data_IF_792090194035
#
_entry.id   IF_792090194035
#
_cell.length_a   1.000
_cell.length_b   1.000
_cell.length_c   1.000
_cell.angle_alpha   90.00
_cell.angle_beta   90.00
_cell.angle_gamma   90.00
#
_symmetry.space_group_name_H-M   'P 1'
#
loop_
_entity.id
_entity.type
_entity.pdbx_description
1 polymer ?
#
# COMPACT_ATOMS: atom_id res chain seq x y z
N UNK A 1 37.74 33.16 -45.85
CA UNK A 1 37.24 32.13 -45.08
C UNK A 1 37.41 32.09 -43.70
N UNK A 2 36.26 32.86 -42.88
CA UNK A 2 36.23 33.54 -41.78
C UNK A 2 34.87 33.84 -41.38
N UNK A 3 33.82 33.66 -41.54
CA UNK A 3 32.33 33.74 -41.81
C UNK A 3 31.44 32.84 -41.60
N UNK A 4 32.26 31.10 -41.16
CA UNK A 4 30.85 30.12 -41.59
C UNK A 4 31.07 29.67 -39.59
N UNK A 5 31.32 30.38 -39.34
CA UNK A 5 31.19 29.09 -37.84
C UNK A 5 31.06 29.88 -36.58
N UNK A 6 29.85 31.18 -36.48
CA UNK A 6 29.07 31.54 -35.65
C UNK A 6 27.59 31.29 -35.70
N UNK A 7 27.00 30.55 -36.68
CA UNK A 7 25.66 30.12 -36.58
C UNK A 7 25.10 29.04 -36.37
N UNK A 8 26.08 27.95 -35.19
CA UNK A 8 25.99 26.60 -34.67
C UNK A 8 25.64 26.73 -33.53
N UNK A 9 25.81 27.94 -32.86
CA UNK A 9 26.08 27.84 -31.60
C UNK A 9 24.65 28.34 -31.10
N UNK A 10 23.19 28.75 -31.62
CA UNK A 10 22.38 29.46 -31.27
C UNK A 10 20.85 28.64 -31.07
N UNK A 11 21.73 27.49 -31.63
CA UNK A 11 20.13 26.67 -31.86
C UNK A 11 19.81 25.74 -30.93
N UNK A 12 21.31 25.09 -30.36
CA UNK A 12 21.32 23.91 -28.82
C UNK A 12 20.82 24.67 -27.78
N UNK A 13 20.68 26.16 -27.68
CA UNK A 13 20.25 26.69 -26.04
C UNK A 13 19.04 26.70 -25.87
N UNK A 14 17.86 26.62 -26.82
CA UNK A 14 16.63 26.64 -27.23
C UNK A 14 15.65 25.17 -27.18
N UNK A 15 16.28 24.44 -26.76
CA UNK A 15 16.12 22.49 -26.28
C UNK A 15 16.18 22.26 -24.93
N UNK A 16 17.04 22.96 -24.25
CA UNK A 16 16.66 22.86 -23.05
C UNK A 16 15.85 23.34 -22.13
N UNK A 17 14.93 24.45 -22.63
CA UNK A 17 13.65 25.26 -21.92
C UNK A 17 12.77 24.36 -21.76
N UNK A 18 12.52 23.39 -22.73
CA UNK A 18 11.25 22.51 -22.77
C UNK A 18 11.10 21.76 -21.75
N UNK A 19 11.90 21.22 -21.42
CA UNK A 19 11.50 19.72 -20.12
C UNK A 19 11.47 20.56 -18.95
N UNK A 20 11.09 22.00 -18.40
CA UNK A 20 11.23 22.05 -16.68
C UNK A 20 9.22 22.54 -16.68
N UNK A 21 9.04 22.93 -18.28
CA UNK A 21 7.54 23.39 -17.90
C UNK A 21 6.52 22.26 -17.74
N UNK A 22 6.73 20.93 -18.21
CA UNK A 22 5.66 20.09 -17.68
C UNK A 22 5.39 19.36 -16.41
N UNK A 23 6.34 19.59 -15.73
CA UNK A 23 6.09 20.11 -14.22
C UNK A 23 5.46 20.60 -13.08
N UNK A 24 5.47 21.75 -13.67
CA UNK A 24 5.28 23.01 -12.74
C UNK A 24 4.04 22.77 -12.77
N UNK A 25 2.83 22.56 -12.87
CA UNK A 25 1.32 22.01 -12.59
C UNK A 25 1.23 20.46 -12.39
N UNK A 26 1.79 19.95 -12.99
CA UNK A 26 1.52 18.38 -12.27
C UNK A 26 2.15 17.62 -10.76
N UNK A 27 1.61 16.92 -10.37
CA UNK A 27 1.85 15.75 -9.28
C UNK A 27 1.62 14.62 -9.76
N UNK A 28 2.72 13.87 -9.54
CA UNK A 28 2.73 12.22 -9.80
C UNK A 28 2.28 11.71 -8.44
N UNK A 29 1.03 10.82 -8.97
CA UNK A 29 0.84 9.91 -7.41
C UNK A 29 0.85 8.68 -8.42
N UNK A 30 1.87 7.56 -7.36
CA UNK A 30 2.34 6.04 -7.42
C UNK A 30 0.94 5.01 -6.57
N UNK A 31 0.86 3.75 -6.89
CA UNK A 31 0.42 2.67 -6.13
C UNK A 31 1.64 1.61 -6.01
N UNK A 32 1.54 0.58 -5.05
CA UNK A 32 1.90 -1.02 -5.24
C UNK A 32 0.41 -1.03 -6.01
N UNK A 33 1.16 -2.66 -5.81
CA UNK A 33 0.89 -3.32 -7.48
C UNK A 33 -0.89 -4.07 -6.40
N UNK A 34 -1.60 -3.58 -5.75
CA UNK A 34 -2.76 -4.49 -5.63
C UNK A 34 -3.87 -3.37 -5.30
N UNK A 35 -5.08 -3.98 -5.64
CA UNK A 35 -6.27 -3.16 -6.25
C UNK A 35 -6.54 -1.91 -4.65
N UNK A 36 -6.58 -1.93 -3.87
CA UNK A 36 -6.44 -0.75 -2.30
C UNK A 36 -5.52 0.18 -2.77
N UNK A 37 -4.01 -0.16 -3.23
CA UNK A 37 -3.15 0.54 -3.40
C UNK A 37 -3.80 2.01 -4.70
N UNK A 38 -4.35 1.05 -5.35
CA UNK A 38 -4.41 1.78 -6.54
C UNK A 38 -5.76 2.72 -6.27
N UNK A 39 -6.81 1.99 -5.33
CA UNK A 39 -8.28 2.76 -4.91
C UNK A 39 -7.52 3.79 -4.28
N UNK A 40 -6.55 3.65 -3.60
CA UNK A 40 -6.17 4.94 -2.26
C UNK A 40 -4.89 6.09 -3.40
N UNK A 41 -4.36 5.34 -4.41
CA UNK A 41 -3.70 6.37 -4.85
C UNK A 41 -4.82 7.16 -5.63
N UNK A 42 -6.10 6.79 -6.38
CA UNK A 42 -7.05 7.38 -7.21
C UNK A 42 -7.47 8.43 -5.82
N UNK A 43 -7.62 8.02 -4.88
CA UNK A 43 -8.72 9.03 -3.67
C UNK A 43 -7.39 10.02 -3.58
N UNK A 44 -6.33 9.77 -3.48
CA UNK A 44 -5.19 11.03 -3.07
C UNK A 44 -5.41 11.67 -4.35
N UNK A 45 -5.53 11.19 -5.80
CA UNK A 45 -5.41 12.24 -6.69
C UNK A 45 -6.62 13.28 -7.21
N UNK A 46 -7.59 12.34 -7.16
CA UNK A 46 -9.12 12.76 -7.16
C UNK A 46 -9.42 14.09 -6.18
N UNK A 47 -8.98 13.78 -5.12
CA UNK A 47 -8.88 15.08 -3.78
C UNK A 47 -8.16 16.22 -4.35
N UNK A 48 -6.99 15.88 -4.44
CA UNK A 48 -5.82 17.11 -5.13
C UNK A 48 -6.43 17.72 -6.39
N UNK A 49 -6.99 16.85 -7.01
CA UNK A 49 -7.28 17.54 -8.80
C UNK A 49 -8.91 18.55 -8.14
N UNK A 50 -9.53 18.19 -7.44
CA UNK A 50 -10.77 18.76 -6.95
C UNK A 50 -10.52 20.26 -5.90
N UNK A 51 -9.68 20.11 -5.05
CA UNK A 51 -8.75 21.34 -4.24
C UNK A 51 -7.59 21.68 -4.78
N UNK A 52 -7.14 21.38 -5.95
CA UNK A 52 -6.18 22.38 -6.54
C UNK A 52 -6.70 22.70 -8.25
N UNK A 53 -4.75 23.49 -8.25
CA UNK A 53 -5.70 23.16 -10.27
C UNK A 53 -4.41 22.43 -10.83
N UNK A 54 -4.12 21.59 -10.02
CA UNK A 54 -2.89 20.21 -10.48
C UNK A 54 -3.53 19.56 -10.99
N UNK A 55 -2.35 19.33 -12.13
CA UNK A 55 -3.21 18.11 -12.78
C UNK A 55 -2.50 17.12 -12.16
N UNK A 56 -2.76 15.81 -12.17
CA UNK A 56 -2.63 14.31 -11.52
C UNK A 56 -2.31 13.31 -12.34
N UNK A 57 -0.94 13.15 -12.70
CA UNK A 57 -0.11 11.56 -13.11
C UNK A 57 -0.37 10.45 -12.12
N UNK A 58 -0.85 9.33 -12.72
CA UNK A 58 -1.68 8.62 -12.04
C UNK A 58 -0.22 7.36 -12.46
N UNK A 59 0.72 6.80 -11.71
CA UNK A 59 1.41 5.91 -11.97
C UNK A 59 1.51 4.60 -10.77
N UNK A 60 -0.20 3.83 -11.31
CA UNK A 60 -0.32 2.61 -10.78
C UNK A 60 0.32 1.15 -11.10
N UNK A 61 -0.03 0.38 -9.55
CA UNK A 61 0.82 -1.22 -10.11
C UNK A 61 1.78 -0.80 -10.69
N UNK A 62 2.83 -0.39 -9.78
CA UNK A 62 4.24 -0.49 -10.50
C UNK A 62 4.94 -1.46 -9.87
N UNK A 63 4.78 -1.71 -7.98
CA UNK A 63 5.11 -2.86 -7.92
C UNK A 63 5.18 -2.87 -6.45
N UNK A 64 5.46 -3.71 -5.17
CA UNK A 64 5.51 -3.58 -4.16
C UNK A 64 6.50 -2.50 -3.24
N UNK A 65 6.56 -1.99 -2.27
CA UNK A 65 6.99 -1.43 -1.24
C UNK A 65 8.24 -0.87 -1.44
N UNK A 66 9.18 -1.81 -1.38
CA UNK A 66 10.75 -1.42 -2.27
C UNK A 66 10.65 -0.13 -3.48
N UNK A 67 9.88 -1.14 -4.39
CA UNK A 67 9.84 -0.17 -5.97
C UNK A 67 9.33 0.91 -6.14
N UNK A 68 7.85 1.09 -4.95
CA UNK A 68 7.34 2.49 -4.52
C UNK A 68 8.69 3.30 -4.21
N UNK A 69 9.07 2.99 -2.58
CA UNK A 69 10.47 4.28 -1.85
C UNK A 69 11.21 4.32 -2.74
N UNK A 70 11.65 3.55 -4.01
CA UNK A 70 12.65 4.00 -4.64
C UNK A 70 12.18 4.87 -5.71
N UNK A 71 10.84 4.60 -6.45
CA UNK A 71 10.57 5.55 -7.39
C UNK A 71 10.21 6.93 -6.73
N UNK A 72 9.91 6.79 -5.21
CA UNK A 72 9.98 8.30 -4.93
C UNK A 72 10.87 8.84 -4.55
N UNK A 73 11.72 8.15 -4.24
CA UNK A 73 13.26 8.78 -4.10
C UNK A 73 14.12 8.97 -4.83
N UNK A 74 13.82 8.41 -6.19
CA UNK A 74 14.30 8.83 -7.57
C UNK A 74 13.74 10.42 -8.25
N UNK A 75 12.57 10.48 -7.52
CA UNK A 75 11.46 11.46 -8.52
C UNK A 75 10.56 11.25 -9.31
N UNK A 76 10.42 9.74 -9.12
CA UNK A 76 9.87 9.22 -10.08
C UNK A 76 7.79 9.77 -10.01
N UNK A 77 7.66 8.88 -9.07
CA UNK A 77 6.41 9.82 -7.93
C UNK A 77 6.61 11.14 -6.99
N UNK A 78 6.00 11.36 -7.18
CA UNK A 78 5.74 12.40 -5.98
C UNK A 78 5.13 11.86 -4.50
N UNK A 79 3.89 11.19 -4.73
CA UNK A 79 3.53 10.71 -3.66
C UNK A 79 3.09 9.28 -3.75
N UNK A 80 2.53 8.66 -2.36
CA UNK A 80 1.77 7.52 -2.39
C UNK A 80 1.65 6.88 -1.41
N UNK A 81 0.87 6.19 -1.65
CA UNK A 81 0.59 5.32 0.41
C UNK A 81 1.26 4.85 0.87
N UNK A 82 1.39 4.53 2.26
CA UNK A 82 2.45 3.56 2.74
C UNK A 82 1.68 3.60 3.94
N UNK A 83 2.07 2.05 4.45
CA UNK A 83 1.63 1.58 6.01
C UNK A 83 2.90 1.79 6.41
N UNK A 84 2.24 2.41 7.80
CA UNK A 84 3.15 2.49 9.20
C UNK A 84 4.30 1.60 9.79
N UNK A 85 3.35 0.43 9.73
CA UNK A 85 4.39 -1.02 10.19
C UNK A 85 5.34 -1.13 8.99
N UNK A 86 4.85 -1.40 7.90
CA UNK A 86 5.62 -1.60 6.57
C UNK A 86 6.88 -0.80 6.18
N UNK A 87 6.59 0.83 6.45
CA UNK A 87 7.81 1.85 6.47
C UNK A 87 8.59 1.22 7.77
N UNK A 88 8.50 1.11 9.16
CA UNK A 88 8.47 0.57 10.46
C UNK A 88 10.10 -0.40 9.78
N UNK A 89 8.94 -1.72 9.54
CA UNK A 89 9.91 -3.14 9.55
C UNK A 89 10.64 -3.02 7.96
N UNK A 90 10.39 -2.55 7.60
CA UNK A 90 10.64 -3.16 6.04
C UNK A 90 11.73 -2.00 4.88
N UNK A 91 11.43 -0.65 5.45
CA UNK A 91 12.41 0.34 5.13
C UNK A 91 13.09 0.93 5.82
N UNK A 92 12.96 1.09 7.40
CA UNK A 92 13.94 1.62 8.13
C UNK A 92 14.29 0.14 9.14
N UNK A 93 13.87 -1.02 8.95
CA UNK A 93 14.26 -2.21 9.82
C UNK A 93 14.68 -2.05 11.13
N UNK A 94 13.58 -1.24 11.44
CA UNK A 94 13.72 -1.01 12.89
C UNK A 94 12.91 -1.96 13.41
N UNK A 95 12.92 -3.00 14.39
CA UNK A 95 11.83 -3.17 15.58
C UNK A 95 10.76 -3.17 15.73
N UNK A 96 9.83 -4.58 15.96
CA UNK A 96 8.43 -4.12 16.37
C UNK A 96 7.71 -3.49 17.21
N UNK A 97 6.71 -2.24 17.09
CA UNK A 97 6.46 -1.51 17.94
C UNK A 97 5.32 -1.80 18.14
N UNK A 98 4.01 -1.78 19.27
CA UNK A 98 2.93 -2.32 19.16
C UNK A 98 1.76 -0.97 19.53
N UNK A 99 2.16 0.20 19.86
CA UNK A 99 1.82 1.61 20.01
C UNK A 99 1.66 2.17 18.61
N UNK A 100 0.57 2.16 17.91
CA UNK A 100 0.08 2.93 16.61
C UNK A 100 0.65 4.27 16.81
N UNK A 101 0.68 5.25 17.70
CA UNK A 101 1.35 6.66 17.90
C UNK A 101 2.77 6.50 17.80
N UNK A 102 3.25 5.66 18.47
CA UNK A 102 4.76 5.73 18.85
C UNK A 102 5.16 5.50 17.21
N UNK A 103 4.58 3.98 16.74
CA UNK A 103 5.03 3.68 15.17
C UNK A 103 5.14 5.20 14.27
N UNK A 104 3.81 5.37 14.39
CA UNK A 104 3.36 6.66 13.42
C UNK A 104 4.52 8.34 13.84
N UNK A 105 4.72 8.24 14.49
CA UNK A 105 5.75 9.29 15.09
C UNK A 105 7.22 9.10 14.88
N UNK A 106 7.82 7.76 15.01
CA UNK A 106 8.74 7.18 14.61
C UNK A 106 9.33 7.45 12.82
N UNK A 107 8.17 6.48 12.58
CA UNK A 107 8.22 6.62 10.75
C UNK A 107 8.27 8.25 10.83
N UNK A 108 7.53 9.08 11.04
CA UNK A 108 7.28 10.34 10.18
C UNK A 108 8.61 10.89 10.80
N UNK A 109 9.45 11.12 11.80
CA UNK A 109 10.80 11.57 12.01
C UNK A 109 11.95 10.73 11.32
N UNK A 110 12.13 9.73 11.13
CA UNK A 110 12.96 9.01 10.45
C UNK A 110 12.70 9.05 8.61
N UNK A 111 11.74 9.02 8.41
CA UNK A 111 11.56 9.79 6.91
C UNK A 111 12.02 10.83 6.12
N UNK A 112 11.54 12.38 7.48
CA UNK A 112 11.89 13.30 7.45
C UNK A 112 13.20 13.30 7.63
N UNK A 113 13.98 13.27 8.40
CA UNK A 113 15.55 13.03 8.39
C UNK A 113 16.31 12.40 7.19
N UNK A 114 15.64 11.21 7.29
CA UNK A 114 16.49 10.65 6.14
C UNK A 114 16.60 9.91 5.16
N UNK A 115 15.42 10.86 4.43
CA UNK A 115 14.64 10.41 3.38
C UNK A 115 14.03 12.02 2.36
N UNK A 116 14.20 12.99 3.74
CA UNK A 116 13.15 14.31 3.11
C UNK A 116 12.19 14.02 2.32
N UNK A 117 11.16 12.78 2.70
CA UNK A 117 9.98 12.74 2.89
C UNK A 117 8.32 13.11 4.04
N UNK A 118 7.78 13.90 3.88
CA UNK A 118 6.67 14.46 4.70
C UNK A 118 5.92 12.84 4.52
N UNK A 119 5.57 12.40 5.61
CA UNK A 119 4.42 11.37 6.33
C UNK A 119 3.70 12.38 6.62
N UNK A 120 2.39 12.44 5.85
CA UNK A 120 1.17 12.82 6.42
C UNK A 120 0.12 12.31 7.44
N UNK A 121 -0.39 12.85 8.40
CA UNK A 121 -1.51 12.43 9.12
C UNK A 121 -2.37 11.22 8.19
N UNK A 122 -2.12 10.09 9.49
CA UNK A 122 -3.30 8.42 9.02
C UNK A 122 -4.77 9.05 8.46
N UNK A 123 -4.84 8.12 7.43
CA UNK A 123 -6.11 8.02 6.82
C UNK A 123 -7.45 7.75 7.63
N UNK A 124 -7.25 6.59 8.16
CA UNK A 124 -8.01 6.35 9.36
C UNK A 124 -8.60 5.02 9.84
N UNK A 125 -7.60 3.80 8.76
CA UNK A 125 -7.67 2.70 8.99
C UNK A 125 -6.36 2.22 9.00
N UNK A 126 -6.73 0.61 9.66
CA UNK A 126 -5.42 -0.32 9.46
C UNK A 126 -5.27 -1.39 9.02
N UNK A 127 -4.69 -1.62 7.97
CA UNK A 127 -4.68 -2.90 6.95
C UNK A 127 -3.47 -4.04 7.41
N UNK A 128 -4.20 -4.80 8.55
CA UNK A 128 -2.77 -5.81 8.94
C UNK A 128 -2.42 -6.94 8.11
N UNK A 129 -1.49 -7.63 7.94
CA UNK A 129 -1.55 -8.98 7.33
C UNK A 129 -2.65 -10.08 8.69
N UNK A 130 -2.93 -11.12 7.90
CA UNK A 130 -4.01 -11.81 7.83
C UNK A 130 -3.68 -13.24 7.60
N UNK A 131 -3.22 -14.15 8.62
CA UNK A 131 -3.31 -15.51 8.00
C UNK A 131 -5.00 -16.03 8.09
N UNK A 132 -5.72 -16.74 6.69
CA UNK A 132 -6.77 -17.14 6.06
C UNK A 132 -6.93 -18.30 5.52
N UNK A 133 -7.84 -19.09 5.99
CA UNK A 133 -8.08 -20.36 5.78
C UNK A 133 -9.71 -20.87 5.29
N UNK A 134 -9.91 -21.97 4.69
CA UNK A 134 -11.31 -21.75 4.29
C UNK A 134 -12.00 -21.96 5.56
N UNK A 135 -13.26 -21.25 5.27
CA UNK A 135 -13.90 -21.59 6.55
C UNK A 135 -15.09 -22.58 7.13
N UNK A 136 -15.19 -24.10 6.45
CA UNK A 136 -15.30 -25.41 5.82
C UNK A 136 -13.59 -26.12 7.20
N UNK A 137 -12.72 -25.70 6.97
CA UNK A 137 -11.57 -26.62 7.83
C UNK A 137 -11.36 -25.80 8.94
N UNK A 138 -12.14 -24.43 8.82
CA UNK A 138 -11.88 -23.66 10.07
C UNK A 138 -12.83 -24.09 11.68
N UNK A 139 -14.31 -24.06 10.46
CA UNK A 139 -15.41 -24.88 11.36
C UNK A 139 -14.73 -26.51 11.79
N UNK A 140 -14.43 -27.00 10.99
CA UNK A 140 -14.11 -28.88 11.20
C UNK A 140 -12.86 -29.23 11.95
N UNK A 141 -11.94 -27.85 12.33
CA UNK A 141 -10.90 -28.13 12.69
C UNK A 141 -11.05 -27.49 14.47
N UNK A 142 -11.89 -26.68 14.33
CA UNK A 142 -11.91 -25.29 15.62
C UNK A 142 -10.84 -24.89 15.47
N UNK A 143 -10.50 -24.07 14.50
CA UNK A 143 -9.33 -23.04 13.71
C UNK A 143 -9.70 -21.58 14.49
N UNK A 144 -9.56 -21.18 15.90
CA UNK A 144 -9.74 -19.47 15.83
C UNK A 144 -8.32 -18.49 15.36
N UNK A 145 -7.65 -18.86 16.10
CA UNK A 145 -6.30 -18.38 15.92
C UNK A 145 -5.14 -18.87 15.20
N UNK A 146 -3.93 -18.19 14.92
CA UNK A 146 -3.02 -18.85 14.43
C UNK A 146 -1.91 -19.65 15.03
N UNK A 147 -2.18 -19.86 16.44
CA UNK A 147 -1.15 -20.53 17.28
C UNK A 147 -2.53 -22.63 17.01
N UNK A 148 -3.52 -22.41 16.46
CA UNK A 148 -4.68 -23.49 16.09
C UNK A 148 -3.78 -23.93 15.06
N UNK A 149 -4.01 -22.98 13.74
CA UNK A 149 -3.18 -23.17 12.27
C UNK A 149 -1.66 -24.24 12.63
N UNK A 150 -0.77 -23.75 13.29
CA UNK A 150 0.07 -23.88 13.53
C UNK A 150 0.38 -25.94 13.94
N UNK A 151 -0.73 -26.60 14.70
CA UNK A 151 -0.84 -27.92 14.73
C UNK A 151 -0.91 -29.00 13.59
N UNK A 152 -1.49 -27.77 11.81
CA UNK A 152 -1.55 -28.82 11.11
C UNK A 152 -0.69 -27.87 10.06
N UNK A 153 0.27 -27.02 10.20
CA UNK A 153 0.80 -26.51 9.00
C UNK A 153 1.82 -28.04 8.73
N UNK A 154 2.10 -28.70 9.27
CA UNK A 154 3.00 -29.54 9.26
C UNK A 154 1.95 -30.88 7.62
N UNK A 155 1.14 -30.56 7.99
CA UNK A 155 0.66 -31.24 6.90
C UNK A 155 -0.18 -30.34 5.62
N UNK A 156 -0.13 -29.00 5.72
CA UNK A 156 -0.52 -28.09 5.16
C UNK A 156 0.50 -27.41 4.29
N UNK A 157 -0.51 -27.32 2.33
CA UNK A 157 0.24 -26.22 1.82
C UNK A 157 -0.02 -24.77 1.89
N UNK A 158 1.32 -23.98 1.91
CA UNK A 158 0.58 -22.64 2.42
C UNK A 158 1.62 -21.67 1.12
N UNK A 159 0.08 -20.85 0.90
CA UNK A 159 0.39 -20.02 -0.46
C UNK A 159 0.65 -18.37 0.06
N UNK A 160 1.89 -18.20 -0.09
CA UNK A 160 2.04 -16.47 0.12
C UNK A 160 2.31 -15.44 -0.66
N UNK A 161 2.25 -13.97 -0.82
CA UNK A 161 2.53 -12.76 -1.62
C UNK A 161 4.12 -12.71 -1.14
N UNK A 162 5.16 -12.49 -2.75
CA UNK A 162 6.14 -12.34 -2.53
C UNK A 162 6.84 -11.83 -1.53
N UNK A 163 6.32 -10.60 -1.17
CA UNK A 163 6.71 -9.18 0.00
C UNK A 163 6.35 -10.04 1.26
N UNK A 164 5.50 -10.76 1.39
CA UNK A 164 5.61 -11.47 2.70
C UNK A 164 6.77 -12.62 3.21
N UNK A 165 7.10 -13.17 2.22
CA UNK A 165 7.86 -14.22 1.72
C UNK A 165 9.55 -13.18 2.42
N UNK A 166 9.74 -11.89 1.95
CA UNK A 166 10.68 -11.64 2.44
C UNK A 166 10.94 -10.60 3.28
N UNK A 167 10.04 -9.90 3.90
CA UNK A 167 10.10 -8.87 4.57
C UNK A 167 10.35 -9.38 6.04
N UNK A 168 11.20 -8.67 6.85
CA UNK A 168 11.13 -8.97 8.20
C UNK A 168 9.72 -9.23 9.02
N UNK A 169 8.82 -8.38 8.86
CA UNK A 169 7.55 -8.91 9.54
C UNK A 169 6.14 -9.36 8.87
N UNK A 170 7.23 -10.54 8.04
CA UNK A 170 6.34 -11.41 6.98
C UNK A 170 6.63 -13.04 7.78
N UNK A 171 6.94 -13.82 6.74
CA UNK A 171 6.70 -15.29 6.81
C UNK A 171 7.67 -15.39 7.77
N UNK A 172 8.66 -15.48 7.82
CA UNK A 172 9.98 -16.37 8.44
C UNK A 172 10.02 -15.71 9.76
N UNK A 173 9.39 -14.76 10.55
CA UNK A 173 9.35 -13.80 11.27
C UNK A 173 8.02 -14.47 12.50
N UNK A 174 6.95 -14.79 11.56
CA UNK A 174 5.68 -15.44 11.91
C UNK A 174 5.82 -16.95 12.00
N UNK A 175 6.63 -17.44 11.36
CA UNK A 175 6.43 -18.85 11.93
C UNK A 175 7.63 -18.99 12.58
N UNK A 176 8.38 -18.45 13.05
CA UNK A 176 9.20 -18.38 14.56
C UNK A 176 8.60 -18.19 15.49
N UNK A 177 8.05 -17.25 15.33
CA UNK A 177 7.05 -16.68 16.12
C UNK A 177 6.09 -18.00 16.71
N UNK A 178 5.41 -18.53 15.57
CA UNK A 178 4.18 -19.18 15.63
C UNK A 178 4.73 -20.82 16.17
N UNK A 179 5.50 -21.24 15.44
CA UNK A 179 6.46 -22.65 15.51
C UNK A 179 5.34 -22.68 14.00
N UNK A 180 5.46 -22.37 13.32
CA UNK A 180 4.85 -22.76 11.78
C UNK A 180 5.73 -23.68 11.01
N UNK A 181 5.81 -24.54 10.76
CA UNK A 181 6.63 -25.58 9.80
C UNK A 181 5.84 -26.53 9.34
N UNK A 182 5.56 -26.02 7.62
CA UNK A 182 5.11 -26.61 6.60
C UNK A 182 6.02 -27.63 5.85
N UNK A 183 5.55 -28.75 5.61
CA UNK A 183 6.09 -30.18 5.04
C UNK A 183 7.10 -29.92 3.37
N UNK A 184 7.10 -28.77 2.88
CA UNK A 184 6.87 -28.17 1.72
C UNK A 184 7.50 -26.76 1.64
N UNK A 185 8.05 -25.91 1.30
CA UNK A 185 8.00 -24.31 1.46
C UNK A 185 7.04 -23.75 1.21
N UNK A 186 6.45 -23.03 1.46
CA UNK A 186 5.30 -22.28 0.14
C UNK A 186 5.58 -21.40 -0.61
N UNK A 187 4.55 -21.63 -1.12
CA UNK A 187 4.33 -21.39 -2.93
C UNK A 187 4.33 -19.96 -2.89
N UNK A 188 5.16 -19.26 -3.49
CA UNK A 188 4.78 -17.85 -4.05
C UNK A 188 4.17 -17.66 -5.02
N UNK A 189 2.89 -16.79 -4.58
CA UNK A 189 1.83 -16.67 -5.63
C UNK A 189 1.65 -14.82 -6.21
N UNK A 190 0.83 -14.57 -6.84
CA UNK A 190 0.41 -13.16 -7.14
C UNK A 190 -0.82 -13.52 -6.15
N UNK A 191 -0.63 -11.75 -5.43
CA UNK A 191 -2.20 -11.34 -4.51
C UNK A 191 -3.17 -11.79 -5.56
N UNK A 192 -3.64 -11.35 -6.47
CA UNK A 192 -4.77 -12.00 -6.85
C UNK A 192 -4.72 -12.92 -7.15
N UNK A 193 -4.56 -14.08 -7.11
CA UNK A 193 -4.20 -15.81 -7.07
C UNK A 193 -4.72 -15.92 -5.69
N UNK A 194 -4.22 -15.47 -4.97
CA UNK A 194 -4.57 -16.42 -3.16
C UNK A 194 -5.55 -17.01 -2.51
N UNK A 195 -6.25 -16.29 -3.10
CA UNK A 195 -7.83 -16.92 -2.32
C UNK A 195 -8.62 -17.44 -3.62
N UNK A 196 -8.19 -17.50 -4.35
CA UNK A 196 -8.67 -18.57 -5.59
C UNK A 196 -8.07 -19.86 -5.37
N UNK A 197 -6.22 -19.90 -5.22
CA UNK A 197 -5.37 -21.00 -4.96
C UNK A 197 -6.22 -21.53 -3.79
N UNK A 198 -7.13 -20.68 -2.57
CA UNK A 198 -7.20 -21.56 -1.30
C UNK A 198 -8.29 -22.38 -1.57
N UNK A 199 -9.91 -21.60 -2.06
CA UNK A 199 -11.01 -21.56 -2.38
C UNK A 199 -10.44 -23.06 -3.46
N UNK A 200 -9.83 -22.77 -4.30
CA UNK A 200 -9.34 -23.93 -5.32
C UNK A 200 -8.43 -25.71 -4.84
N UNK A 201 -8.64 -25.65 -3.50
CA UNK A 201 -7.60 -26.36 -2.41
C UNK A 201 -5.99 -26.64 -3.45
N UNK A 202 -5.81 -25.37 -3.54
CA UNK A 202 -4.29 -26.21 -4.24
C UNK A 202 -3.35 -25.20 -2.98
N UNK A 203 -3.61 -24.08 -2.40
CA UNK A 203 -3.39 -24.25 -0.92
C UNK A 203 -4.20 -24.23 0.41
N UNK A 204 -3.58 -24.38 1.46
CA UNK A 204 -4.59 -24.73 3.09
C UNK A 204 -4.58 -23.44 3.70
N UNK A 205 -3.66 -22.62 3.46
CA UNK A 205 -3.52 -21.34 4.11
C UNK A 205 -2.91 -20.45 3.28
N UNK A 206 -3.16 -19.11 3.46
CA UNK A 206 -3.19 -17.72 2.60
C UNK A 206 -2.09 -17.00 3.64
N UNK A 207 -1.54 -15.75 3.38
CA UNK A 207 -1.74 -14.38 3.95
C UNK A 207 -2.30 -13.32 3.12
N UNK A 208 -3.27 -12.76 3.75
CA UNK A 208 -3.96 -11.82 2.90
C UNK A 208 -3.94 -10.44 3.73
N UNK A 209 -4.41 -9.45 3.88
CA UNK A 209 -5.14 -8.09 4.58
C UNK A 209 -6.15 -8.19 5.01
N UNK A 210 -6.44 -7.76 6.57
CA UNK A 210 -7.22 -7.56 7.29
C UNK A 210 -8.70 -6.56 6.62
N UNK A 211 -8.13 -5.89 5.23
CA UNK A 211 -9.45 -4.93 4.44
C UNK A 211 -9.22 -5.42 3.19
N UNK A 212 -9.25 -6.66 3.06
CA UNK A 212 -9.51 -7.60 1.55
C UNK A 212 -11.15 -7.71 1.43
N UNK A 213 -11.58 -7.21 0.36
CA UNK A 213 -12.70 -7.47 0.44
C UNK A 213 -13.72 -8.46 0.45
N UNK A 214 -12.51 -9.81 -0.35
CA UNK A 214 -13.20 -11.19 -0.48
C UNK A 214 -13.02 -11.71 0.59
N UNK A 215 -12.79 -11.40 2.38
CA UNK A 215 -13.23 -11.77 3.22
C UNK A 215 -14.42 -12.04 3.76
N UNK A 216 -15.09 -10.99 3.44
CA UNK A 216 -16.86 -10.94 3.85
C UNK A 216 -17.43 -11.76 2.28
N UNK A 217 -16.92 -12.07 1.60
CA UNK A 217 -18.64 -12.63 0.49
C UNK A 217 -18.14 -13.65 0.22
N UNK A 218 -16.81 -14.42 0.67
CA UNK A 218 -16.62 -15.81 0.69
C UNK A 218 -16.18 -16.53 1.87
N UNK A 219 -16.62 -18.08 1.93
CA UNK A 219 -16.59 -18.71 3.19
C UNK A 219 -14.94 -18.87 3.15
N UNK A 220 -14.63 -18.18 3.93
CA UNK A 220 -13.24 -17.68 4.47
C UNK A 220 -13.17 -17.57 5.76
N UNK A 221 -12.05 -17.64 6.40
CA UNK A 221 -12.02 -17.99 8.14
C UNK A 221 -10.51 -16.58 8.56
N UNK A 222 -11.06 -15.70 8.92
CA UNK A 222 -9.59 -15.12 9.31
C UNK A 222 -9.02 -15.13 10.55
N UNK A 223 -7.66 -16.23 10.69
CA UNK A 223 -6.96 -16.78 11.95
C UNK A 223 -6.58 -15.53 13.35
N UNK A 224 -6.70 -15.33 13.85
CA UNK A 224 -6.70 -14.21 15.25
C UNK A 224 -5.14 -14.47 15.63
N UNK A 225 -4.39 -13.26 15.54
CA UNK A 225 -3.00 -13.23 15.39
C UNK A 225 -3.32 -12.62 17.10
N UNK A 226 -3.28 -14.01 18.15
CA UNK A 226 -3.11 -14.06 19.67
C UNK A 226 -1.93 -14.03 20.10
N UNK A 227 -0.85 -14.00 19.26
CA UNK A 227 0.70 -13.58 20.32
C UNK A 227 1.02 -12.02 19.84
N UNK A 228 -0.10 -11.00 19.07
CA UNK A 228 0.30 -10.14 18.66
C UNK A 228 1.21 -9.86 18.13
N UNK A 229 1.90 -10.53 17.13
CA UNK A 229 3.30 -10.40 16.16
C UNK A 229 3.11 -9.01 14.83
N UNK A 230 1.90 -8.84 14.23
CA UNK A 230 2.08 -7.61 13.53
C UNK A 230 2.26 -6.63 14.09
N UNK A 231 2.60 -5.83 13.69
CA UNK A 231 3.00 -4.24 14.45
C UNK A 231 1.36 -3.57 13.67
N UNK A 232 0.93 -1.90 14.14
CA UNK A 232 -0.16 -1.62 13.30
C UNK A 232 0.20 -0.85 12.17
N UNK A 233 -0.52 -1.22 11.15
CA UNK A 233 -0.30 -0.99 9.49
C UNK A 233 -1.20 -0.26 9.46
N UNK A 234 -1.08 1.52 10.28
CA UNK A 234 -1.78 2.90 9.59
C UNK A 234 -1.63 3.39 8.05
N UNK A 235 -2.27 3.29 7.52
CA UNK A 235 -2.21 4.44 5.95
C UNK A 235 -2.02 5.52 6.15
N UNK A 236 -1.03 6.01 5.59
CA UNK A 236 -0.40 7.08 5.41
C UNK A 236 0.26 7.62 4.07
N UNK A 237 -0.40 8.79 3.30
CA UNK A 237 0.12 9.44 2.63
C UNK A 237 1.59 9.60 2.41
N UNK A 238 2.82 9.33 1.78
CA UNK A 238 3.96 9.49 1.72
C UNK A 238 4.27 10.45 0.64
N UNK A 239 5.19 11.91 0.86
CA UNK A 239 4.85 12.51 -0.15
C UNK A 239 6.32 13.38 -0.08
N UNK A 240 6.83 13.56 -0.74
CA UNK A 240 8.11 14.59 -1.35
C UNK A 240 7.99 15.60 -0.56
N UNK A 241 9.10 16.06 -0.16
CA UNK A 241 9.18 17.20 0.78
C UNK A 241 9.38 18.53 -0.22
N UNK A 242 10.23 18.23 -1.65
CA UNK A 242 10.41 19.00 -2.61
C UNK A 242 8.94 19.37 -3.32
N UNK A 243 7.94 18.15 -3.23
CA UNK A 243 6.96 18.46 -4.04
C UNK A 243 5.68 19.17 -3.34
N UNK A 244 6.13 18.98 -2.10
CA UNK A 244 5.21 20.10 -1.38
C UNK A 244 5.59 21.41 -1.06
N UNK A 245 6.99 21.76 -1.29
CA UNK A 245 7.40 22.92 -1.57
C UNK A 245 7.11 23.64 -2.85
N UNK A 246 6.95 22.68 -3.78
CA UNK A 246 6.76 23.43 -4.67
C UNK A 246 5.10 23.66 -5.02
N UNK A 247 4.30 22.54 -4.50
CA UNK A 247 2.94 22.53 -4.41
C UNK A 247 2.39 22.81 -2.89
N UNK A 248 2.24 24.12 -2.32
CA UNK A 248 1.71 23.92 -0.93
C UNK A 248 0.72 23.49 -0.49
N UNK A 249 -0.51 23.74 -1.90
CA UNK A 249 -1.93 23.49 -1.49
C UNK A 249 -2.17 22.02 -1.24
N UNK A 250 -0.86 21.36 -2.05
CA UNK A 250 -1.39 19.50 -2.30
C UNK A 250 -1.27 19.01 -0.55
N UNK A 251 -0.60 19.96 0.24
CA UNK A 251 -0.67 19.69 1.69
C UNK A 251 -2.06 19.68 2.31
N UNK A 252 -2.75 20.57 2.50
CA UNK A 252 -4.01 20.89 2.93
C UNK A 252 -5.35 20.05 2.11
N UNK A 253 -4.94 19.80 0.51
CA UNK A 253 -6.05 18.84 0.08
C UNK A 253 -5.80 17.53 0.86
N UNK A 254 -4.08 16.96 1.14
CA UNK A 254 -4.44 15.39 1.34
C UNK A 254 -4.69 15.31 3.16
N UNK A 255 -4.30 16.36 4.05
CA UNK A 255 -4.36 16.54 5.51
C UNK A 255 -6.10 16.72 5.48
N UNK A 256 -7.09 17.12 4.66
CA UNK A 256 -8.68 16.76 4.58
C UNK A 256 -8.56 15.27 4.43
N UNK A 257 -8.39 13.80 4.15
CA UNK A 257 -8.35 13.03 4.35
C UNK A 257 -8.31 12.21 5.80
N UNK A 258 -7.55 13.55 6.41
CA UNK A 258 -6.73 12.41 7.86
C UNK A 258 -8.36 11.87 8.69
N UNK A 259 -8.52 10.73 8.83
CA UNK A 259 -9.26 9.73 9.41
C UNK A 259 -10.69 10.20 9.07
N UNK A 260 -10.93 9.91 7.28
CA UNK A 260 -12.03 10.03 6.75
C UNK A 260 -12.33 8.25 6.65
N UNK A 261 -11.17 7.52 6.34
CA UNK A 261 -11.43 6.13 5.72
C UNK A 261 -11.59 5.72 6.79
N UNK A 262 -12.62 4.53 7.22
CA UNK A 262 -12.61 3.61 8.26
C UNK A 262 -12.27 2.16 7.84
N UNK A 263 -11.81 1.18 8.17
CA UNK A 263 -11.82 0.12 8.02
C UNK A 263 -12.82 -0.54 7.40
N UNK A 264 -14.25 -0.24 7.69
CA UNK A 264 -14.98 -0.52 7.10
C UNK A 264 -15.20 -0.05 5.58
N UNK A 265 -15.14 1.21 5.68
CA UNK A 265 -14.80 1.97 4.10
C UNK A 265 -14.16 1.65 3.53
N UNK A 266 -13.01 1.08 3.70
CA UNK A 266 -11.87 0.10 3.31
C UNK A 266 -12.00 -1.13 2.36
N UNK A 267 -12.63 -2.13 3.48
CA UNK A 267 -13.36 -3.25 3.06
C UNK A 267 -14.66 -2.98 2.39
N UNK A 268 -15.35 -2.25 2.56
CA UNK A 268 -16.11 -2.29 0.70
C UNK A 268 -16.13 -1.70 -0.03
N UNK A 269 -14.72 -1.00 -0.60
CA UNK A 269 -14.48 -0.08 -1.40
C UNK A 269 -13.57 -1.47 -1.97
N UNK A 270 -12.98 -2.06 -1.61
CA UNK A 270 -12.11 -3.13 -1.77
C UNK A 270 -13.04 -4.06 -2.43
N UNK A 271 -13.90 -4.67 -1.71
CA UNK A 271 -15.41 -5.59 -2.18
C UNK A 271 -15.68 -5.13 -3.64
N UNK A 272 -16.85 -3.72 -3.80
CA UNK A 272 -16.63 -3.33 -4.92
C UNK A 272 -15.94 -3.14 -5.66
N UNK A 273 -14.81 -3.00 -5.87
CA UNK A 273 -13.57 -3.16 -7.11
C UNK A 273 -13.29 -4.42 -7.05
N UNK A 274 -12.95 -5.66 -6.10
CA UNK A 274 -12.65 -6.82 -6.33
C UNK A 274 -13.58 -7.89 -6.56
N UNK A 275 -14.69 -7.52 -6.13
CA UNK A 275 -15.94 -8.50 -6.06
C UNK A 275 -16.85 -7.64 -6.57
N UNK A 276 -17.13 -7.22 -7.28
CA UNK A 276 -18.51 -6.41 -8.28
C UNK A 276 -17.67 -6.06 -9.71
N UNK A 277 -16.04 -6.15 -9.58
CA UNK A 277 -15.66 -5.39 -10.70
C UNK A 277 -15.65 -3.66 -11.06
N UNK A 278 -16.19 -2.85 -10.27
CA UNK A 278 -15.99 -1.42 -10.28
C UNK A 278 -15.45 -0.87 -10.72
N UNK A 279 -15.20 0.00 -11.38
CA UNK A 279 -14.03 1.05 -11.74
C UNK A 279 -13.49 1.52 -10.40
N UNK A 280 -12.19 1.89 -10.46
CA UNK A 280 -11.19 2.48 -9.46
C UNK A 280 -11.72 3.43 -9.22
N UNK A 281 -11.73 4.36 -10.18
CA UNK A 281 -12.55 5.79 -10.09
C UNK A 281 -13.46 5.91 -9.95
N UNK A 282 -14.59 5.45 -9.93
CA UNK A 282 -16.04 5.31 -9.69
C UNK A 282 -15.66 5.51 -8.14
N UNK A 283 -14.98 3.92 -8.29
CA UNK A 283 -15.32 4.37 -6.22
C UNK A 283 -14.80 5.69 -5.37
N UNK A 284 -13.56 5.60 -6.17
CA UNK A 284 -12.94 6.23 -5.18
C UNK A 284 -13.86 7.73 -5.30
N UNK A 285 -14.07 8.60 -6.54
CA UNK A 285 -15.24 9.45 -6.57
C UNK A 285 -16.42 9.49 -5.37
N UNK A 286 -16.86 8.32 -5.84
CA UNK A 286 -18.36 8.16 -4.66
C UNK A 286 -17.57 8.23 -3.26
N UNK A 287 -16.87 7.73 -2.59
CA UNK A 287 -16.78 7.69 -1.42
C UNK A 287 -16.10 8.91 -1.60
N UNK A 288 -15.33 10.09 -1.84
CA UNK A 288 -15.14 11.36 -1.82
C UNK A 288 -15.95 12.44 -1.89
N UNK A 289 -17.37 11.76 -2.26
CA UNK A 289 -18.50 12.77 -2.53
C UNK A 289 -19.38 12.42 -0.99
N UNK A 290 -19.26 10.81 -0.65
CA UNK A 290 -19.98 10.63 0.49
C UNK A 290 -19.53 11.38 1.73
N UNK A 291 -17.74 11.60 1.59
CA UNK A 291 -17.61 12.53 2.74
C UNK A 291 -17.50 13.91 2.44
N UNK A 292 -18.13 14.13 1.64
CA UNK A 292 -17.96 15.50 1.28
C UNK A 292 -17.10 16.58 1.20
N UNK A 293 -16.24 15.75 0.83
CA UNK A 293 -14.73 16.26 0.22
C UNK A 293 -14.22 16.24 -1.09
N UNK A 294 -15.61 16.31 -1.86
CA UNK A 294 -15.65 16.49 -3.45
C UNK A 294 -17.51 17.00 -3.54
N UNK A 295 -17.31 17.09 -4.82
CA UNK A 295 -18.91 17.88 -4.95
C UNK A 295 -19.50 17.11 -6.22
#
# INVERSE_FOLDING_TARGET
>A
MRRLFLSCFAVIAAAIVGCGTHRANTIVIGSKNFPEQALLGEILAQQIEAQTHLRVVRHFYLAGTFICQQALLAGRIDAYVEYTGTALTAILHDPVEADPGAVFARVKSAYDKRFHLAVLPPLGFNDTFVLVVRGEDARRLHLETISDAARYAPHWRAGFGYEFMERPDGFEGLARVYGLHFAKPPRVLDLGLLYRALLDHQVDLVAGNSTDGLLSARDLAVLQDNKHYFPPYQAVPVVREEALARHQEVRGALDALKGKISDADMRRMNYEVVGEHRGIDQVAQEFLREKGLVH
#
